data_IF_484520823725
#
_entry.id   IF_484520823725
#
_cell.length_a   1.000
_cell.length_b   1.000
_cell.length_c   1.000
_cell.angle_alpha   90.00
_cell.angle_beta   90.00
_cell.angle_gamma   90.00
#
_symmetry.space_group_name_H-M   'P 1'
#
loop_
_entity.id
_entity.type
_entity.pdbx_description
1 polymer ?
#
# COMPACT_ATOMS: atom_id res chain seq x y z
N UNK A 1 13.50 82.37 10.70
CA UNK A 1 11.97 81.59 10.64
C UNK A 1 11.43 81.07 9.82
N UNK A 2 12.36 80.03 10.07
CA UNK A 2 11.86 78.67 8.55
C UNK A 2 10.65 78.17 9.00
N UNK A 3 9.41 78.00 7.95
CA UNK A 3 8.17 76.98 9.11
C UNK A 3 8.81 75.96 8.33
N UNK A 4 8.74 74.61 9.54
CA UNK A 4 9.35 73.22 8.73
C UNK A 4 7.60 72.28 8.66
N UNK A 5 7.44 72.15 7.09
CA UNK A 5 6.66 71.25 6.59
C UNK A 5 6.35 70.38 6.72
N UNK A 6 5.82 70.27 8.08
CA UNK A 6 5.46 68.47 8.75
C UNK A 6 4.29 67.61 7.83
N UNK A 7 5.64 66.97 6.48
CA UNK A 7 3.90 66.09 6.04
C UNK A 7 3.50 65.21 6.95
N UNK A 8 1.94 65.10 6.43
CA UNK A 8 1.11 64.32 6.89
C UNK A 8 1.60 62.95 7.52
N UNK A 9 1.19 62.24 8.31
CA UNK A 9 1.80 60.57 8.05
C UNK A 9 1.02 59.58 7.30
N UNK A 10 2.16 59.00 6.88
CA UNK A 10 1.45 58.14 5.59
C UNK A 10 0.25 57.07 5.98
N UNK A 11 -0.92 57.14 5.04
CA UNK A 11 -2.01 55.99 5.10
C UNK A 11 -1.34 55.20 4.79
N UNK A 12 -1.22 53.74 6.14
CA UNK A 12 -0.41 52.43 5.99
C UNK A 12 -1.28 51.78 5.08
N UNK A 13 -2.06 51.79 4.47
CA UNK A 13 -2.89 50.80 3.44
C UNK A 13 -2.34 51.26 2.48
N UNK A 14 -2.37 52.23 1.99
CA UNK A 14 -2.19 52.69 0.51
C UNK A 14 -0.49 52.46 0.57
N UNK A 15 0.45 52.32 1.52
CA UNK A 15 1.38 52.42 1.40
C UNK A 15 1.88 50.55 1.32
N UNK A 16 1.35 49.80 1.97
CA UNK A 16 1.10 48.27 1.90
C UNK A 16 0.59 47.86 0.16
N UNK A 17 -0.31 48.65 0.10
CA UNK A 17 -1.50 48.62 -1.45
C UNK A 17 -0.20 48.59 -2.39
N UNK A 18 1.08 49.76 -2.60
CA UNK A 18 1.91 50.03 -3.19
C UNK A 18 3.21 48.83 -3.55
N UNK A 19 3.21 48.44 -1.86
CA UNK A 19 4.68 47.67 -1.91
C UNK A 19 3.95 46.08 -2.79
N UNK A 20 2.91 45.25 -2.38
CA UNK A 20 2.05 44.40 -2.78
C UNK A 20 2.14 44.34 -4.31
N UNK A 21 1.68 45.40 -4.62
CA UNK A 21 1.71 45.47 -6.15
C UNK A 21 3.12 46.04 -6.97
N UNK A 22 3.90 46.10 -6.20
CA UNK A 22 5.21 46.02 -7.00
C UNK A 22 6.19 44.36 -6.81
N UNK A 23 5.87 43.85 -5.38
CA UNK A 23 5.78 42.87 -5.51
C UNK A 23 5.39 41.45 -6.46
N UNK A 24 4.00 41.77 -7.08
CA UNK A 24 3.44 41.44 -7.92
C UNK A 24 3.81 41.53 -9.35
N UNK A 25 4.26 42.70 -9.23
CA UNK A 25 4.77 43.35 -10.73
C UNK A 25 6.29 42.33 -10.63
N UNK A 26 6.92 42.17 -10.08
CA UNK A 26 8.51 41.61 -9.60
C UNK A 26 8.26 39.95 -10.39
N UNK A 27 7.66 39.51 -9.86
CA UNK A 27 6.69 37.94 -10.09
C UNK A 27 6.65 38.07 -11.25
N UNK A 28 5.87 38.98 -11.88
CA UNK A 28 5.18 38.26 -13.26
C UNK A 28 6.44 38.69 -14.16
N UNK A 29 7.14 39.49 -13.96
CA UNK A 29 8.18 40.32 -14.79
C UNK A 29 8.88 38.60 -14.77
N UNK A 30 9.45 38.21 -13.84
CA UNK A 30 9.98 37.21 -13.62
C UNK A 30 9.89 35.78 -14.08
N UNK A 31 8.67 35.65 -14.27
CA UNK A 31 7.88 34.81 -15.22
C UNK A 31 7.70 35.18 -16.73
N UNK A 32 7.39 36.03 -16.89
CA UNK A 32 7.70 36.53 -18.18
C UNK A 32 8.99 36.55 -19.01
N UNK A 33 10.47 36.47 -18.60
CA UNK A 33 11.27 36.28 -18.85
C UNK A 33 12.13 34.77 -18.79
N UNK A 34 11.09 34.01 -18.31
CA UNK A 34 11.53 32.34 -17.80
C UNK A 34 10.17 31.28 -18.27
N UNK A 35 9.52 31.52 -19.95
CA UNK A 35 8.86 30.57 -20.69
C UNK A 35 8.67 28.94 -20.38
N UNK A 36 10.24 29.12 -20.90
CA UNK A 36 10.64 27.55 -20.33
C UNK A 36 10.25 26.75 -19.40
N UNK A 37 10.65 27.64 -18.19
CA UNK A 37 10.12 27.45 -16.43
C UNK A 37 8.79 27.21 -16.26
N UNK A 38 8.25 28.29 -16.60
CA UNK A 38 6.70 27.88 -16.41
C UNK A 38 5.93 26.85 -17.59
N UNK A 39 6.84 26.34 -18.51
CA UNK A 39 6.42 25.21 -19.59
C UNK A 39 6.64 24.02 -18.69
N UNK A 40 7.69 24.07 -18.05
CA UNK A 40 8.02 22.42 -17.16
C UNK A 40 7.38 22.99 -16.30
N UNK A 41 6.92 23.55 -15.71
CA UNK A 41 5.87 23.63 -14.27
C UNK A 41 4.80 23.59 -14.53
N UNK A 42 3.93 23.66 -15.70
CA UNK A 42 2.30 23.61 -15.93
C UNK A 42 2.54 22.19 -16.68
N UNK A 43 3.85 21.30 -17.68
CA UNK A 43 3.94 20.31 -18.21
C UNK A 43 3.86 19.37 -17.01
N UNK A 44 4.62 19.33 -15.79
CA UNK A 44 5.27 18.67 -14.68
C UNK A 44 3.81 17.74 -14.25
N UNK A 45 2.94 18.60 -13.33
CA UNK A 45 1.19 18.02 -13.24
C UNK A 45 0.56 17.99 -13.90
N UNK A 46 0.66 17.63 -15.29
CA UNK A 46 -0.17 17.35 -16.81
C UNK A 46 0.50 15.88 -17.22
N UNK A 47 1.71 15.79 -17.01
CA UNK A 47 2.18 14.56 -17.61
C UNK A 47 2.18 13.42 -16.82
N UNK A 48 1.73 13.56 -15.31
CA UNK A 48 2.09 12.87 -14.17
C UNK A 48 0.24 11.53 -14.30
N UNK A 49 -0.86 12.36 -14.42
CA UNK A 49 -2.14 12.06 -15.01
C UNK A 49 -2.06 11.17 -16.47
N UNK A 50 -1.32 11.72 -17.51
CA UNK A 50 -1.65 11.25 -18.54
C UNK A 50 -0.84 10.10 -19.01
N UNK A 51 0.27 10.39 -17.84
CA UNK A 51 1.24 8.83 -18.04
C UNK A 51 0.32 7.81 -17.25
N UNK A 52 -0.20 8.25 -16.13
CA UNK A 52 -1.30 7.38 -15.25
C UNK A 52 -2.86 6.73 -15.83
N UNK A 53 -3.05 7.66 -16.84
CA UNK A 53 -4.29 7.07 -17.50
C UNK A 53 -4.13 6.26 -18.90
N UNK A 54 -3.04 6.45 -19.40
CA UNK A 54 -2.15 5.44 -20.17
C UNK A 54 -1.78 4.23 -19.79
N UNK A 55 -1.11 4.11 -18.52
CA UNK A 55 -0.66 2.84 -17.70
C UNK A 55 -2.11 1.93 -17.63
N UNK A 56 -3.25 3.01 -16.58
CA UNK A 56 -5.16 2.44 -17.04
C UNK A 56 -5.13 1.90 -17.67
N UNK A 57 -5.19 2.03 -18.89
CA UNK A 57 -5.80 1.89 -20.00
C UNK A 57 -5.04 0.41 -19.94
N UNK A 58 -3.80 0.35 -20.66
CA UNK A 58 -2.96 -0.87 -20.73
C UNK A 58 -3.01 -2.00 -19.88
N UNK A 59 -3.40 -1.90 -18.59
CA UNK A 59 -3.80 -2.78 -17.44
C UNK A 59 -4.53 -2.34 -17.15
N UNK A 60 -5.70 -2.85 -17.76
CA UNK A 60 -7.08 -2.73 -17.34
C UNK A 60 -7.16 -3.13 -16.10
N UNK A 61 -7.97 -2.92 -14.96
CA UNK A 61 -8.19 -3.44 -13.30
C UNK A 61 -8.74 -4.83 -13.81
N UNK A 62 -8.32 -5.61 -13.67
CA UNK A 62 -8.89 -7.26 -13.93
C UNK A 62 -9.50 -7.33 -13.20
N UNK A 63 -10.85 -7.61 -12.61
CA UNK A 63 -12.06 -8.28 -11.64
C UNK A 63 -11.31 -9.28 -11.03
N UNK A 64 -10.37 -9.21 -10.02
CA UNK A 64 -9.76 -10.31 -9.43
C UNK A 64 -11.17 -11.26 -8.80
N UNK A 65 -11.37 -12.11 -9.01
CA UNK A 65 -11.91 -12.83 -8.11
C UNK A 65 -11.96 -13.14 -6.73
N UNK A 66 -12.75 -13.04 -6.05
CA UNK A 66 -12.84 -12.79 -4.14
C UNK A 66 -11.77 -13.91 -3.95
N UNK A 67 -10.77 -13.33 -3.37
CA UNK A 67 -9.44 -14.71 -3.42
C UNK A 67 -9.87 -14.67 -1.78
N UNK A 68 -10.05 -15.94 -1.33
CA UNK A 68 -9.83 -16.06 0.28
C UNK A 68 -8.64 -16.77 0.35
N UNK A 69 -7.67 -16.79 1.27
CA UNK A 69 -6.74 -17.18 1.80
C UNK A 69 -6.71 -18.00 2.82
N UNK A 70 -6.27 -18.85 3.13
CA UNK A 70 -6.52 -19.91 4.72
C UNK A 70 -5.30 -19.33 5.94
N UNK A 71 -6.40 -18.84 6.91
CA UNK A 71 -5.62 -18.83 8.02
C UNK A 71 -4.92 -19.43 8.60
N UNK A 72 -3.38 -19.07 8.80
CA UNK A 72 -2.32 -20.10 9.86
C UNK A 72 -2.24 -19.42 11.27
N UNK A 73 -2.83 -20.69 11.79
CA UNK A 73 -3.29 -20.20 13.14
C UNK A 73 -1.58 -20.05 13.96
N UNK A 74 -1.47 -19.19 14.79
CA UNK A 74 -0.21 -18.40 15.64
C UNK A 74 0.05 -19.72 16.64
N UNK A 75 1.11 -19.99 16.95
CA UNK A 75 1.58 -20.88 17.69
C UNK A 75 1.22 -20.69 18.62
N UNK A 76 1.10 -19.71 19.74
CA UNK A 76 0.17 -19.34 21.00
C UNK A 76 -1.43 -20.12 20.84
N UNK A 77 -2.04 -20.55 19.74
CA UNK A 77 -3.41 -21.32 19.43
C UNK A 77 -2.65 -22.71 19.93
N UNK A 78 -1.43 -23.06 19.97
CA UNK A 78 -1.02 -24.41 19.93
C UNK A 78 -0.12 -25.01 18.92
N UNK A 79 1.45 -25.39 18.88
CA UNK A 79 2.46 -25.79 18.21
C UNK A 79 1.91 -26.71 17.03
N UNK A 80 0.98 -27.65 17.69
CA UNK A 80 0.80 -28.68 16.81
C UNK A 80 -0.33 -28.30 15.42
N UNK A 81 -1.38 -27.32 16.10
CA UNK A 81 -2.12 -26.95 15.15
C UNK A 81 -1.36 -25.62 14.21
N UNK A 82 -0.55 -24.93 15.12
CA UNK A 82 0.36 -24.12 14.11
C UNK A 82 0.96 -24.76 12.97
N UNK A 83 1.59 -26.32 13.08
CA UNK A 83 2.89 -26.66 12.13
C UNK A 83 1.76 -27.68 10.93
N UNK A 84 0.54 -28.02 11.76
CA UNK A 84 -0.22 -28.26 10.36
C UNK A 84 -0.83 -27.72 9.83
N UNK A 85 -1.73 -26.54 10.06
CA UNK A 85 -1.80 -25.47 8.90
C UNK A 85 -0.70 -24.93 8.25
N UNK A 86 0.42 -24.87 8.76
CA UNK A 86 1.32 -24.27 8.51
C UNK A 86 2.21 -24.99 6.92
N UNK A 87 2.25 -26.62 7.38
CA UNK A 87 2.11 -27.49 5.99
C UNK A 87 1.31 -27.98 5.52
N UNK A 88 -0.29 -27.55 5.41
CA UNK A 88 -1.07 -27.49 4.84
C UNK A 88 -1.35 -26.61 3.77
N UNK A 89 -0.92 -24.77 4.47
CA UNK A 89 -0.85 -24.23 3.65
C UNK A 89 0.10 -23.44 2.94
N UNK A 90 1.51 -24.41 2.98
CA UNK A 90 2.36 -23.87 2.63
C UNK A 90 2.70 -22.49 1.16
N UNK A 91 1.80 -23.02 0.56
CA UNK A 91 1.93 -22.28 -1.09
C UNK A 91 1.05 -21.49 -1.25
N UNK A 92 -0.08 -20.92 -0.32
CA UNK A 92 -0.49 -19.71 0.08
C UNK A 92 -1.86 -20.20 -1.07
N UNK A 93 -2.21 -21.12 -1.59
CA UNK A 93 -3.27 -20.93 -2.67
C UNK A 93 -4.49 -20.04 -2.50
N UNK A 94 -4.74 -19.75 -3.54
CA UNK A 94 -6.32 -18.59 -3.21
C UNK A 94 -7.29 -19.70 -3.92
N UNK A 95 -8.20 -19.41 -2.67
CA UNK A 95 -9.51 -20.35 -3.13
C UNK A 95 -11.00 -19.19 -3.27
N UNK A 96 -11.83 -19.63 -4.14
CA UNK A 96 -13.05 -18.84 -4.29
C UNK A 96 -13.86 -18.44 -3.38
N UNK A 97 -13.92 -19.46 -2.24
CA UNK A 97 -14.70 -19.39 -1.28
C UNK A 97 -14.45 -19.56 0.09
N UNK A 98 -14.79 -19.17 1.21
CA UNK A 98 -13.87 -18.51 2.38
C UNK A 98 -14.06 -20.13 2.96
N UNK A 99 -12.25 -20.41 3.19
CA UNK A 99 -11.55 -21.74 3.41
C UNK A 99 -12.80 -22.50 5.29
N UNK A 100 -13.15 -23.74 4.91
CA UNK A 100 -13.15 -23.83 6.59
C UNK A 100 -12.33 -23.60 7.54
N UNK A 101 -12.88 -23.60 8.90
CA UNK A 101 -11.92 -23.55 10.19
C UNK A 101 -11.34 -24.98 10.11
N UNK A 102 -9.72 -25.16 10.91
CA UNK A 102 -9.51 -25.98 10.58
C UNK A 102 -9.68 -26.24 12.15
N UNK A 103 -10.36 -27.07 12.77
CA UNK A 103 -10.82 -27.45 13.98
C UNK A 103 -10.15 -28.46 14.75
N UNK A 104 -8.89 -28.03 15.39
CA UNK A 104 -8.33 -29.16 15.76
C UNK A 104 -8.60 -29.56 17.20
N UNK A 105 -9.53 -30.28 16.66
CA UNK A 105 -10.27 -31.35 18.00
C UNK A 105 -9.51 -32.85 17.93
N UNK A 106 -7.93 -32.77 18.03
CA UNK A 106 -7.11 -33.70 18.27
C UNK A 106 -6.87 -33.89 19.97
N UNK A 107 -7.77 -35.25 19.97
CA UNK A 107 -7.59 -36.56 21.13
C UNK A 107 -5.90 -36.68 21.77
N UNK A 108 -5.63 -36.32 22.89
CA UNK A 108 -3.86 -36.24 22.94
C UNK A 108 -3.49 -38.00 22.57
N UNK A 109 -4.14 -38.79 22.88
CA UNK A 109 -3.78 -40.10 22.26
C UNK A 109 -3.38 -40.42 21.12
N UNK A 110 -4.05 -39.58 19.84
CA UNK A 110 -3.66 -39.80 18.49
C UNK A 110 -2.26 -38.79 18.11
N UNK A 111 -2.17 -38.17 18.68
CA UNK A 111 -0.79 -37.05 18.29
C UNK A 111 0.34 -38.12 18.98
N UNK A 112 0.14 -38.85 19.79
CA UNK A 112 1.56 -39.70 20.12
C UNK A 112 2.06 -40.50 19.25
N UNK A 113 0.76 -41.01 18.76
CA UNK A 113 0.37 -42.04 17.59
C UNK A 113 1.69 -41.56 16.32
N UNK A 114 1.01 -40.45 16.17
CA UNK A 114 1.33 -39.85 14.80
C UNK A 114 2.97 -39.38 15.19
N UNK A 115 3.34 -39.01 16.23
CA UNK A 115 4.68 -38.43 16.44
C UNK A 115 5.62 -39.32 16.15
N UNK A 116 5.26 -40.59 17.26
CA UNK A 116 6.16 -41.43 17.40
C UNK A 116 6.34 -42.59 15.60
N UNK A 117 5.03 -42.64 14.83
CA UNK A 117 5.78 -42.61 13.50
C UNK A 117 6.10 -41.83 12.24
N UNK A 118 6.19 -40.39 12.56
CA UNK A 118 6.86 -39.26 12.00
C UNK A 118 8.47 -39.50 12.54
N UNK A 119 8.87 -39.90 13.90
CA UNK A 119 10.13 -39.88 14.15
C UNK A 119 11.13 -40.74 13.25
N UNK A 120 10.14 -41.86 12.89
CA UNK A 120 10.64 -43.37 12.18
C UNK A 120 10.58 -42.37 10.35
N UNK A 121 9.78 -42.37 9.82
CA UNK A 121 9.63 -41.40 8.56
C UNK A 121 10.75 -40.44 8.31
N UNK A 122 11.76 -40.86 7.48
CA UNK A 122 13.04 -39.70 6.97
C UNK A 122 12.33 -38.56 6.17
N UNK A 123 11.77 -37.41 6.64
CA UNK A 123 11.04 -36.49 6.50
C UNK A 123 11.63 -36.35 4.51
N UNK A 124 11.31 -36.54 3.57
CA UNK A 124 10.72 -35.67 2.19
C UNK A 124 9.87 -36.38 1.77
N UNK A 125 8.68 -36.09 1.96
CA UNK A 125 7.71 -36.30 0.82
C UNK A 125 7.82 -35.98 -0.57
N UNK A 126 8.11 -36.74 -1.40
CA UNK A 126 8.56 -36.92 -2.98
C UNK A 126 6.83 -37.82 -3.50
N UNK A 127 5.99 -36.50 -3.41
CA UNK A 127 5.10 -36.50 -4.59
C UNK A 127 3.89 -35.44 -4.76
N UNK A 128 4.06 -34.90 -5.76
CA UNK A 128 3.67 -33.67 -5.98
C UNK A 128 1.83 -33.80 -6.42
N UNK A 129 1.49 -34.74 -5.76
CA UNK A 129 -0.10 -34.71 -6.13
C UNK A 129 -0.87 -34.51 -4.66
N UNK A 130 -0.19 -34.10 -3.52
CA UNK A 130 -0.59 -33.65 -2.48
C UNK A 130 -1.15 -32.52 -2.03
N UNK A 131 -1.54 -31.67 -2.95
CA UNK A 131 -1.36 -30.18 -3.72
C UNK A 131 -3.24 -29.70 -3.68
N UNK A 132 -3.91 -30.77 -3.58
CA UNK A 132 -5.42 -30.91 -3.87
C UNK A 132 -6.69 -31.30 -3.03
N UNK A 133 -5.96 -31.73 -1.82
CA UNK A 133 -6.94 -32.58 -0.66
C UNK A 133 -7.01 -31.01 0.27
N UNK A 134 -8.22 -31.20 0.46
CA UNK A 134 -9.02 -30.34 1.56
C UNK A 134 -8.09 -30.82 2.66
N UNK A 135 -7.76 -30.54 3.52
CA UNK A 135 -7.05 -31.07 5.05
C UNK A 135 -8.18 -31.33 6.02
N UNK A 136 -8.84 -32.53 5.16
CA UNK A 136 -9.71 -33.34 6.37
C UNK A 136 -9.12 -34.41 6.60
N UNK A 137 -9.18 -34.27 8.20
CA UNK A 137 -8.97 -35.35 9.06
C UNK A 137 -10.30 -35.97 9.50
#
# INVERSE_FOLDING_TARGET
MTLHKTRPPPNKKGVFYRHYKALVWKNLVIIRHKPLFLLAEIVGPLLVPVILGILHVLNPDEEFPECHFQEISLPSMGIIAYVQSMICNFLYACQPYDPPYIDVFMNYSEVYEWVTKVDNLKLIPTDSTVLDAPCTI
#
